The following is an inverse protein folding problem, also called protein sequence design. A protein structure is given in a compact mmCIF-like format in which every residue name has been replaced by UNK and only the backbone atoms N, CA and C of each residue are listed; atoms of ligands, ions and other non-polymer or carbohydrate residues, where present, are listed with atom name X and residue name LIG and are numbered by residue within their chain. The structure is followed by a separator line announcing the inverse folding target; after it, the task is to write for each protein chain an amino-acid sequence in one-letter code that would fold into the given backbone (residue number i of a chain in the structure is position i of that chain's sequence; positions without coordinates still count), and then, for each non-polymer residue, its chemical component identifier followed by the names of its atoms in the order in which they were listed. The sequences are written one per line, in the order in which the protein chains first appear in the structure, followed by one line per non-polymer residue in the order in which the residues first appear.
data_IF_099957264535
#
_entry.id   IF_099957264535
#
_cell.length_a   1.000
_cell.length_b   1.000
_cell.length_c   1.000
_cell.angle_alpha   90.00
_cell.angle_beta   90.00
_cell.angle_gamma   90.00
#
_symmetry.space_group_name_H-M   'P 1'
#
loop_
_entity.id
_entity.type
_entity.pdbx_description
1 polymer ?
#
# COMPACT_ATOMS: atom_id res chain seq x y z
N UNK A 1 16.65 45.39 22.20
CA UNK A 1 17.54 44.92 21.10
C UNK A 1 16.76 43.47 21.11
N UNK A 2 16.18 43.42 19.69
CA UNK A 2 15.14 42.78 19.19
C UNK A 2 15.61 41.28 19.08
N UNK A 3 15.67 40.35 19.89
CA UNK A 3 16.04 38.98 19.53
C UNK A 3 15.14 38.27 18.77
N UNK A 4 15.66 38.23 17.24
CA UNK A 4 14.92 37.24 16.33
C UNK A 4 15.36 36.23 16.42
N UNK A 5 14.53 35.77 17.59
CA UNK A 5 14.16 34.45 17.42
C UNK A 5 14.04 33.71 16.03
N UNK A 6 15.12 33.04 15.94
CA UNK A 6 15.00 32.24 14.39
C UNK A 6 13.43 31.26 15.24
N UNK A 7 12.06 31.80 14.44
CA UNK A 7 11.48 31.01 13.76
C UNK A 7 11.91 30.03 13.01
N UNK A 8 12.40 28.43 13.60
CA UNK A 8 12.88 27.26 12.28
C UNK A 8 11.62 26.99 11.62
N UNK A 9 11.69 27.35 10.65
CA UNK A 9 10.65 26.58 9.72
C UNK A 9 11.17 25.43 9.79
N UNK A 10 10.17 24.81 10.55
CA UNK A 10 9.69 23.58 10.07
C UNK A 10 9.16 23.15 8.78
N UNK A 11 10.47 23.07 7.84
CA UNK A 11 10.05 22.56 6.64
C UNK A 11 8.70 22.20 6.09
N UNK A 12 7.23 22.39 6.34
CA UNK A 12 5.54 21.62 6.46
C UNK A 12 6.13 20.32 5.15
N UNK A 13 7.12 20.92 3.78
CA UNK A 13 7.35 19.37 3.07
C UNK A 13 7.97 18.34 3.34
N UNK A 14 8.69 19.00 4.49
CA UNK A 14 9.63 17.21 4.99
C UNK A 14 8.78 16.63 5.86
N UNK A 15 7.88 16.83 6.52
CA UNK A 15 6.79 16.30 7.57
C UNK A 15 5.84 16.17 6.47
N UNK A 16 5.23 16.45 5.52
CA UNK A 16 4.28 15.72 4.36
C UNK A 16 4.57 14.78 4.01
N UNK A 17 6.59 14.91 3.54
CA UNK A 17 6.30 13.87 3.46
C UNK A 17 6.65 11.95 4.36
N UNK A 18 6.64 12.13 5.34
CA UNK A 18 6.83 11.40 6.42
C UNK A 18 4.96 10.75 6.67
N UNK A 19 4.15 11.46 6.23
CA UNK A 19 2.82 11.78 6.11
C UNK A 19 2.20 10.38 5.23
N UNK A 20 3.02 10.16 4.21
CA UNK A 20 3.04 9.66 2.76
C UNK A 20 2.18 8.00 3.25
N UNK A 21 1.89 7.29 2.60
CA UNK A 21 1.01 5.93 3.27
C UNK A 21 1.88 4.64 2.82
N UNK A 22 3.26 4.83 3.51
CA UNK A 22 4.77 4.00 2.91
C UNK A 22 4.41 2.95 3.78
N UNK A 23 3.93 2.86 4.86
CA UNK A 23 3.62 1.46 5.62
C UNK A 23 3.07 0.69 4.17
N UNK A 24 1.68 1.12 4.18
CA UNK A 24 0.69 0.12 3.75
C UNK A 24 1.28 0.10 2.00
N UNK A 25 1.98 0.86 1.51
CA UNK A 25 2.90 0.44 -0.13
C UNK A 25 3.93 -0.48 0.44
N UNK A 26 4.92 -0.26 1.34
CA UNK A 26 5.67 -1.07 1.58
C UNK A 26 5.11 -2.49 2.35
N UNK A 27 3.82 -2.44 2.45
CA UNK A 27 3.86 -4.04 2.97
C UNK A 27 3.11 -5.12 1.69
N UNK A 28 2.74 -3.80 0.56
CA UNK A 28 2.03 -4.58 -0.74
C UNK A 28 3.48 -4.75 -1.56
N UNK A 29 4.31 -3.94 -1.15
CA UNK A 29 5.40 -4.60 -1.80
C UNK A 29 6.24 -5.40 -1.08
N UNK A 30 6.59 -5.87 -0.03
CA UNK A 30 7.05 -6.55 0.36
C UNK A 30 6.42 -7.98 0.18
N UNK A 31 4.98 -8.26 -0.03
CA UNK A 31 4.07 -9.04 -0.20
C UNK A 31 4.52 -9.50 -1.78
N UNK A 32 4.70 -8.97 -2.72
CA UNK A 32 4.47 -8.88 -4.31
C UNK A 32 6.13 -9.30 -4.27
N UNK A 33 7.23 -8.62 -3.18
CA UNK A 33 8.33 -9.63 -3.74
C UNK A 33 8.58 -11.42 -3.14
N UNK A 34 7.79 -11.11 -1.99
CA UNK A 34 7.21 -12.63 -1.58
C UNK A 34 7.28 -13.74 -2.36
N UNK A 35 5.57 -13.05 -2.91
CA UNK A 35 5.04 -13.85 -4.29
C UNK A 35 6.57 -14.37 -5.62
N UNK A 36 7.52 -13.35 -5.26
CA UNK A 36 8.51 -13.44 -6.36
C UNK A 36 9.56 -14.74 -6.13
N UNK A 37 9.15 -14.86 -5.11
CA UNK A 37 9.88 -15.93 -3.98
C UNK A 37 9.85 -17.37 -4.76
N UNK A 38 10.32 -17.90 -5.75
CA UNK A 38 9.70 -19.25 -6.12
C UNK A 38 9.66 -20.29 -4.67
N UNK A 39 11.01 -20.44 -3.80
CA UNK A 39 10.63 -21.48 -3.34
C UNK A 39 9.48 -21.19 -2.23
N UNK A 40 8.85 -20.41 -1.69
CA UNK A 40 7.23 -19.77 -1.41
C UNK A 40 6.60 -20.50 -1.71
N UNK A 41 5.78 -19.29 -3.00
CA UNK A 41 5.10 -19.81 -3.96
C UNK A 41 4.92 -21.30 -4.16
N UNK A 42 6.17 -21.55 -4.77
CA UNK A 42 6.12 -23.25 -5.24
C UNK A 42 5.89 -24.14 -3.59
N UNK A 43 6.07 -23.83 -2.89
CA UNK A 43 5.97 -24.63 -1.29
C UNK A 43 4.44 -24.83 -1.21
N UNK A 44 3.62 -23.46 -1.52
CA UNK A 44 2.43 -23.11 -0.87
C UNK A 44 1.56 -23.88 -2.33
N UNK A 45 1.80 -23.63 -3.73
CA UNK A 45 1.27 -24.26 -4.47
C UNK A 45 1.03 -25.92 -4.66
N UNK A 46 2.22 -26.32 -3.91
CA UNK A 46 2.56 -28.26 -3.55
C UNK A 46 1.21 -28.56 -2.34
N UNK A 47 1.19 -27.39 -1.46
CA UNK A 47 0.47 -27.84 -0.62
C UNK A 47 -1.02 -27.72 -0.66
N UNK A 48 -1.69 -27.15 -1.61
CA UNK A 48 -3.02 -26.28 -2.03
C UNK A 48 -2.61 -26.15 -3.29
N UNK A 49 -2.79 -27.37 -4.50
CA UNK A 49 -2.87 -27.55 -5.91
C UNK A 49 -4.05 -27.06 -6.58
N UNK A 50 -4.98 -26.83 -5.89
CA UNK A 50 -6.38 -25.95 -6.51
C UNK A 50 -6.10 -24.80 -6.68
N UNK A 51 -4.82 -23.93 -6.07
CA UNK A 51 -4.23 -22.77 -6.39
C UNK A 51 -3.76 -22.24 -8.06
N UNK A 52 -3.68 -24.04 -8.62
CA UNK A 52 -3.44 -23.92 -9.66
C UNK A 52 -4.14 -23.82 -10.91
N UNK A 53 -5.46 -23.87 -10.52
CA UNK A 53 -6.65 -23.84 -10.98
C UNK A 53 -7.27 -23.05 -11.94
N UNK A 54 -7.11 -21.61 -11.48
CA UNK A 54 -6.43 -19.95 -12.22
C UNK A 54 -5.72 -20.56 -13.55
N UNK A 55 -4.83 -20.55 -12.90
CA UNK A 55 -2.99 -20.48 -14.11
C UNK A 55 -3.55 -21.71 -15.26
N UNK A 56 -4.46 -22.82 -14.85
CA UNK A 56 -4.49 -24.18 -15.68
C UNK A 56 -5.59 -23.33 -16.75
N UNK A 57 -6.36 -22.30 -16.48
CA UNK A 57 -7.75 -21.88 -17.73
C UNK A 57 -7.09 -20.61 -18.10
N UNK A 58 -5.62 -20.16 -18.00
CA UNK A 58 -4.97 -18.91 -18.58
C UNK A 58 -5.08 -17.49 -18.05
N UNK A 59 -5.70 -17.85 -16.80
CA UNK A 59 -6.00 -16.86 -15.45
C UNK A 59 -4.83 -16.16 -14.95
N UNK A 60 -4.65 -15.02 -14.77
CA UNK A 60 -3.30 -14.59 -13.74
C UNK A 60 -3.63 -15.08 -12.08
N UNK A 61 -2.19 -15.90 -12.23
CA UNK A 61 -2.39 -16.63 -10.47
C UNK A 61 -1.97 -14.98 -9.46
N UNK A 62 -2.69 -15.06 -8.24
CA UNK A 62 -2.01 -14.22 -7.51
C UNK A 62 -2.30 -12.63 -7.89
N UNK A 63 -1.23 -12.16 -7.30
CA UNK A 63 -0.92 -11.04 -7.21
C UNK A 63 0.39 -10.46 -8.25
N UNK A 64 0.71 -9.33 -9.16
CA UNK A 64 1.90 -9.58 -9.49
C UNK A 64 3.04 -9.56 -8.85
N UNK A 65 3.86 -9.98 -9.32
CA UNK A 65 4.99 -10.68 -8.06
C UNK A 65 6.28 -10.00 -9.22
N UNK A 66 6.94 -8.82 -8.02
CA UNK A 66 8.03 -7.92 -8.51
C UNK A 66 9.39 -9.02 -8.00
N UNK A 67 10.08 -9.24 -9.00
CA UNK A 67 11.22 -9.63 -9.10
C UNK A 67 12.49 -9.74 -9.49
N UNK A 68 13.42 -9.38 -8.68
CA UNK A 68 15.06 -8.62 -9.11
C UNK A 68 15.46 -9.75 -10.04
N UNK A 69 15.20 -10.63 -10.22
CA UNK A 69 16.28 -11.62 -11.08
C UNK A 69 15.15 -12.56 -11.65
N UNK A 70 14.91 -12.95 -13.23
CA UNK A 70 14.45 -14.20 -14.41
C UNK A 70 14.85 -15.40 -13.65
N UNK A 71 13.96 -16.21 -13.08
CA UNK A 71 14.08 -17.35 -12.22
C UNK A 71 13.64 -18.63 -13.44
N UNK A 72 14.47 -19.21 -13.87
CA UNK A 72 14.01 -20.24 -14.46
C UNK A 72 13.85 -20.15 -16.43
N UNK A 73 12.85 -20.77 -16.57
CA UNK A 73 12.69 -20.54 -18.34
C UNK A 73 11.92 -19.83 -18.45
N UNK A 74 11.86 -18.79 -17.90
CA UNK A 74 10.96 -17.59 -18.18
C UNK A 74 10.99 -16.75 -19.49
N UNK A 75 10.78 -16.35 -20.15
CA UNK A 75 10.91 -15.28 -21.25
C UNK A 75 11.57 -13.89 -20.75
N UNK A 76 12.26 -13.01 -21.43
CA UNK A 76 12.77 -11.66 -20.35
C UNK A 76 11.71 -10.91 -20.41
N UNK A 77 10.79 -11.22 -21.62
CA UNK A 77 9.51 -10.70 -21.92
C UNK A 77 8.36 -10.71 -20.82
N UNK A 78 8.26 -12.13 -20.42
CA UNK A 78 7.04 -12.14 -19.21
C UNK A 78 7.69 -11.83 -18.13
N UNK A 79 9.31 -12.07 -17.71
CA UNK A 79 9.76 -11.19 -16.49
C UNK A 79 9.59 -9.32 -16.65
N UNK A 80 9.73 -8.78 -17.72
CA UNK A 80 9.50 -7.58 -17.91
C UNK A 80 8.10 -7.36 -17.66
N UNK A 81 6.97 -8.03 -18.10
CA UNK A 81 5.59 -7.55 -17.99
C UNK A 81 5.07 -7.68 -16.41
N UNK A 82 5.74 -8.89 -15.66
CA UNK A 82 5.41 -8.94 -14.20
C UNK A 82 5.91 -7.81 -13.50
N UNK A 83 7.34 -6.97 -13.89
CA UNK A 83 7.90 -6.11 -12.85
C UNK A 83 7.09 -4.80 -13.43
N UNK A 84 6.80 -4.47 -14.77
CA UNK A 84 5.84 -3.08 -14.96
C UNK A 84 4.42 -3.66 -14.38
N UNK A 85 3.66 -5.07 -14.24
CA UNK A 85 2.37 -4.78 -13.95
C UNK A 85 2.48 -5.10 -12.22
N UNK A 86 3.50 -4.76 -11.38
CA UNK A 86 3.87 -4.42 -9.76
C UNK A 86 4.03 -3.04 -10.28
N UNK A 87 4.94 -2.51 -10.57
CA UNK A 87 5.10 -1.45 -10.64
C UNK A 87 3.64 -0.46 -10.82
N UNK A 88 3.06 -0.74 -11.77
CA UNK A 88 1.56 -0.71 -11.91
C UNK A 88 0.92 -0.25 -10.80
N UNK A 89 0.80 -1.76 -10.16
CA UNK A 89 -0.20 -2.10 -9.42
C UNK A 89 0.57 -1.29 -7.79
N UNK A 90 1.35 -0.96 -7.94
CA UNK A 90 2.18 0.27 -6.22
C UNK A 90 1.75 1.37 -6.64
N UNK A 91 2.15 1.79 -8.12
CA UNK A 91 2.06 3.29 -8.54
C UNK A 91 0.07 3.72 -8.07
N UNK A 92 -0.62 2.76 -8.62
CA UNK A 92 -1.94 2.73 -8.38
C UNK A 92 -2.74 2.79 -6.92
N UNK A 93 -2.19 1.83 -6.09
CA UNK A 93 -2.39 2.17 -4.45
C UNK A 93 -1.69 3.07 -4.31
N UNK A 94 -0.86 3.90 -4.52
CA UNK A 94 -0.24 4.66 -3.72
C UNK A 94 -0.83 6.03 -4.45
N UNK A 95 -1.14 6.22 -5.60
CA UNK A 95 -1.96 7.02 -5.79
C UNK A 95 -3.59 7.46 -5.24
N UNK A 96 -4.13 6.19 -5.01
CA UNK A 96 -5.47 5.97 -4.50
C UNK A 96 -4.69 6.24 -2.99
N UNK A 97 -4.37 5.95 -2.17
CA UNK A 97 -4.33 6.21 -0.96
C UNK A 97 -3.46 7.72 -0.60
N UNK A 98 -2.93 8.23 -1.36
CA UNK A 98 -2.75 9.73 -1.10
C UNK A 98 -4.07 10.54 -1.64
N UNK A 99 -4.56 10.28 -2.73
CA UNK A 99 -5.55 10.70 -2.99
C UNK A 99 -6.79 10.53 -2.08
N UNK A 100 -6.87 9.77 -1.08
CA UNK A 100 -7.98 9.30 0.09
C UNK A 100 -7.39 9.87 1.28
N UNK A 101 -6.34 10.44 1.72
CA UNK A 101 -5.63 11.11 2.73
C UNK A 101 -5.74 12.28 2.63
N UNK A 102 -5.25 13.25 0.94
CA UNK A 102 -5.88 14.48 0.76
C UNK A 102 -7.76 15.03 0.94
N UNK A 103 -8.27 13.67 0.28
CA UNK A 103 -9.81 13.97 0.52
C UNK A 103 -10.30 13.89 1.76
N UNK A 104 -9.77 13.14 2.95
CA UNK A 104 -9.81 13.02 4.03
C UNK A 104 -9.34 12.96 5.27
N UNK A 105 -8.93 14.37 5.62
CA UNK A 105 -7.71 14.29 6.55
C UNK A 105 -8.03 13.51 8.34
N UNK A 106 -8.94 13.72 8.49
CA UNK A 106 -9.95 13.37 9.76
C UNK A 106 -10.49 12.27 9.87
N UNK A 107 -10.44 11.48 8.76
CA UNK A 107 -11.31 9.84 8.57
C UNK A 107 -10.58 8.96 9.56
N UNK A 108 -11.48 8.16 10.37
CA UNK A 108 -11.07 7.30 11.37
C UNK A 108 -10.30 6.01 10.90
N UNK A 109 -10.06 5.51 12.09
CA UNK A 109 -9.32 3.80 11.79
C UNK A 109 -9.64 3.35 10.78
N UNK A 110 -10.99 3.03 10.78
CA UNK A 110 -11.94 2.19 10.31
C UNK A 110 -12.08 2.67 8.55
N UNK A 111 -11.99 3.64 8.03
CA UNK A 111 -11.78 4.46 6.87
C UNK A 111 -10.26 3.86 6.18
N UNK A 112 -9.57 4.19 7.59
CA UNK A 112 -8.05 3.88 6.86
C UNK A 112 -8.09 2.53 6.44
N UNK A 113 -8.22 1.45 6.91
CA UNK A 113 -8.60 0.20 6.18
C UNK A 113 -9.28 -0.17 5.30
N UNK A 114 -10.46 0.66 4.87
CA UNK A 114 -11.61 0.59 3.93
C UNK A 114 -10.34 1.31 2.76
N UNK A 115 -9.73 2.12 3.19
CA UNK A 115 -9.06 2.85 1.88
C UNK A 115 -7.91 1.78 1.38
N UNK A 116 -7.29 1.29 2.81
CA UNK A 116 -6.07 0.31 2.03
C UNK A 116 -6.43 -1.34 1.65
N UNK A 117 -7.76 -1.34 1.54
CA UNK A 117 -8.25 -2.62 0.89
C UNK A 117 -8.68 -2.18 -0.20
N UNK A 118 -9.44 -1.17 -0.60
CA UNK A 118 -10.30 -0.86 -1.65
C UNK A 118 -8.88 -0.73 -2.84
N UNK A 119 -7.90 0.26 -2.16
CA UNK A 119 -6.82 0.66 -2.75
C UNK A 119 -5.71 -0.05 -3.49
N UNK A 120 -5.66 -1.43 -2.66
CA UNK A 120 -4.67 -2.93 -3.12
C UNK A 120 -5.94 -3.66 -3.98
N UNK A 121 -6.96 -3.76 -4.04
CA UNK A 121 -8.13 -4.56 -4.81
C UNK A 121 -7.80 -3.77 -6.55
N UNK A 122 -7.79 -2.46 -6.21
CA UNK A 122 -7.75 -0.95 -7.45
C UNK A 122 -6.35 -2.21 -8.03
N UNK A 123 -5.61 -1.57 -7.13
CA UNK A 123 -3.98 -2.03 -7.60
C UNK A 123 -3.52 -3.01 -8.46
N UNK A 124 -4.37 -4.19 -7.47
CA UNK A 124 -3.93 -5.62 -7.92
C UNK A 124 -5.03 -6.00 -9.12
N UNK A 125 -5.89 -5.34 -9.57
CA UNK A 125 -7.00 -5.58 -10.61
C UNK A 125 -5.87 -5.14 -11.88
N UNK A 126 -5.77 -3.39 -11.66
CA UNK A 126 -4.65 -2.81 -12.51
C UNK A 126 -3.24 -3.12 -13.19
N UNK A 127 -2.49 -3.95 -12.24
CA UNK A 127 -1.55 -4.74 -12.14
C UNK A 127 -1.80 -6.39 -13.18
N UNK A 128 -3.10 -7.01 -12.74
CA UNK A 128 -3.19 -8.29 -13.36
C UNK A 128 -3.71 -8.11 -14.76
N UNK A 129 -4.55 -6.88 -15.09
CA UNK A 129 -5.01 -6.54 -16.27
C UNK A 129 -3.76 -6.74 -17.18
N UNK A 130 -2.42 -6.01 -16.95
CA UNK A 130 -1.49 -5.67 -17.90
C UNK A 130 -1.21 -7.41 -18.49
N UNK A 131 -1.45 -8.08 -17.24
CA UNK A 131 -0.51 -9.72 -17.63
C UNK A 131 -1.51 -10.42 -18.34
N UNK A 132 -3.21 -10.45 -18.03
CA UNK A 132 -4.31 -10.95 -18.73
C UNK A 132 -3.80 -10.83 -20.02
N UNK A 133 -3.75 -9.04 -20.20
CA UNK A 133 -3.80 -8.47 -21.69
C UNK A 133 -2.10 -8.93 -22.69
N UNK A 134 -1.77 -9.28 -21.95
CA UNK A 134 -0.32 -9.64 -22.48
C UNK A 134 -0.51 -10.94 -22.61
N UNK A 135 -0.52 -11.59 -21.98
CA UNK A 135 -1.31 -13.37 -21.92
C UNK A 135 -1.83 -14.01 -23.55
N UNK A 136 -3.51 -12.77 -23.36
CA UNK A 136 -4.31 -13.48 -24.18
C UNK A 136 -3.29 -13.07 -25.55
N UNK A 137 -2.34 -12.20 -26.30
CA UNK A 137 -1.92 -12.42 -27.21
C UNK A 137 -0.55 -12.96 -27.43
N UNK A 138 0.05 -13.84 -26.07
CA UNK A 138 0.68 -15.16 -26.20
C UNK A 138 -0.19 -16.36 -26.86
N UNK A 139 -0.92 -16.32 -25.85
CA UNK A 139 -2.09 -17.37 -26.60
C UNK A 139 -2.35 -17.65 -27.52
N UNK A 140 -2.47 -15.60 -28.57
CA UNK A 140 -3.24 -15.96 -29.31
C UNK A 140 -5.27 -16.56 -29.36
N UNK A 141 -5.29 -15.77 -28.37
CA UNK A 141 -6.95 -16.15 -28.08
C UNK A 141 -8.09 -15.90 -29.10
N UNK A 142 -8.82 -15.85 -29.23
CA UNK A 142 -10.03 -15.75 -30.08
C UNK A 142 -10.77 -14.65 -29.07
N UNK A 143 -11.79 -13.13 -29.99
CA UNK A 143 -12.34 -12.61 -28.90
C UNK A 143 -13.24 -13.61 -27.57
N UNK A 144 -13.84 -14.20 -28.01
CA UNK A 144 -14.60 -14.78 -26.80
C UNK A 144 -13.74 -15.44 -25.60
N UNK A 145 -12.72 -15.78 -25.84
CA UNK A 145 -11.91 -16.55 -24.92
C UNK A 145 -11.15 -14.94 -24.05
N UNK A 146 -10.58 -14.34 -25.02
CA UNK A 146 -10.04 -12.46 -24.33
C UNK A 146 -11.01 -12.59 -23.66
N UNK A 147 -12.53 -12.50 -23.45
CA UNK A 147 -13.28 -11.26 -22.64
C UNK A 147 -13.83 -12.28 -21.59
N UNK A 148 -13.94 -13.54 -22.05
CA UNK A 148 -13.79 -14.34 -20.90
C UNK A 148 -12.44 -14.17 -19.81
N UNK A 149 -11.17 -14.32 -20.57
CA UNK A 149 -9.85 -13.82 -19.79
C UNK A 149 -10.06 -12.76 -19.04
N UNK A 150 -10.63 -11.77 -19.48
CA UNK A 150 -10.44 -10.66 -19.03
C UNK A 150 -11.57 -10.51 -17.63
N UNK A 151 -12.96 -10.97 -17.34
CA UNK A 151 -13.79 -11.15 -16.59
C UNK A 151 -13.33 -12.08 -15.74
N UNK A 152 -13.07 -13.39 -16.18
CA UNK A 152 -12.19 -14.21 -14.74
C UNK A 152 -11.33 -14.04 -14.53
N UNK A 153 -10.02 -13.04 -15.56
CA UNK A 153 -8.75 -12.09 -14.46
C UNK A 153 -9.32 -11.33 -13.59
N UNK A 154 -10.28 -10.67 -14.07
CA UNK A 154 -10.66 -9.54 -13.06
C UNK A 154 -11.57 -9.74 -11.64
N UNK A 155 -12.04 -11.23 -11.72
CA UNK A 155 -12.79 -11.88 -10.28
C UNK A 155 -11.28 -12.38 -9.74
N UNK A 156 -10.61 -12.92 -10.30
CA UNK A 156 -9.63 -13.74 -9.46
C UNK A 156 -9.00 -12.72 -9.01
N UNK A 157 -7.99 -11.28 -9.55
CA UNK A 157 -7.97 -10.67 -9.03
C UNK A 157 -8.34 -9.49 -7.97
N UNK A 158 -9.94 -9.57 -8.07
CA UNK A 158 -10.17 -9.03 -6.88
C UNK A 158 -10.58 -10.00 -6.27
N UNK A 159 -10.48 -11.26 -5.75
CA UNK A 159 -10.34 -11.98 -4.71
C UNK A 159 -8.82 -11.74 -3.85
N UNK A 160 -7.53 -11.76 -5.32
CA UNK A 160 -6.40 -12.01 -4.37
C UNK A 160 -6.04 -10.41 -3.93
N UNK A 161 -6.62 -9.31 -4.50
CA UNK A 161 -6.70 -7.85 -4.20
C UNK A 161 -7.29 -7.91 -2.50
N UNK A 162 -8.34 -8.65 -2.63
CA UNK A 162 -9.02 -8.59 -1.33
C UNK A 162 -8.12 -9.15 0.00
N UNK A 163 -7.78 -10.45 0.12
CA UNK A 163 -7.25 -10.98 0.54
C UNK A 163 -5.71 -10.43 1.09
N UNK A 164 -4.72 -9.87 0.01
CA UNK A 164 -3.76 -9.22 0.21
C UNK A 164 -4.15 -7.56 0.84
N UNK A 165 -5.46 -7.21 0.79
CA UNK A 165 -5.99 -5.99 1.00
C UNK A 165 -6.55 -6.03 2.26
N UNK A 166 -6.54 -6.96 3.17
CA UNK A 166 -6.88 -6.94 4.55
C UNK A 166 -5.68 -6.99 5.35
N UNK A 167 -4.68 -7.27 4.96
CA UNK A 167 -3.07 -7.12 5.38
C UNK A 167 -2.58 -5.46 5.22
N UNK A 168 -2.81 -5.19 3.88
CA UNK A 168 -2.42 -3.62 3.70
C UNK A 168 -3.39 -2.80 3.98
N UNK A 169 -4.29 -3.23 3.99
CA UNK A 169 -5.50 -2.30 5.02
C UNK A 169 -5.48 -2.10 6.95
N UNK A 170 -4.56 -2.96 7.08
CA UNK A 170 -4.62 -3.47 8.58
C UNK A 170 -3.10 -1.99 8.93
N UNK A 171 -2.25 -2.54 7.78
CA UNK A 171 -1.06 -1.90 8.04
C UNK A 171 -1.18 -0.25 7.97
N UNK A 172 -2.47 -0.08 6.96
CA UNK A 172 -2.81 1.47 7.07
C UNK A 172 -3.54 2.09 8.00
N UNK A 173 -4.66 0.98 8.80
CA UNK A 173 -4.81 1.90 9.66
C UNK A 173 -4.38 1.83 10.92
N UNK A 174 -3.53 0.53 11.46
CA UNK A 174 -2.13 0.97 12.28
C UNK A 174 -1.44 2.11 12.45
N UNK A 175 -1.12 2.62 10.65
CA UNK A 175 0.54 3.33 11.24
C UNK A 175 -0.46 4.79 11.17
N UNK A 176 -2.49 4.99 10.93
CA UNK A 176 -3.02 5.94 11.54
C UNK A 176 -3.29 5.77 12.84
N UNK A 177 -3.57 4.89 13.28
CA UNK A 177 -3.61 4.99 15.31
C UNK A 177 -2.79 5.81 15.79
N UNK A 178 -1.03 5.01 15.31
CA UNK A 178 -0.29 5.91 15.68
C UNK A 178 0.14 6.59 15.34
N UNK A 179 0.05 7.41 14.21
CA UNK A 179 0.43 8.65 14.15
C UNK A 179 -1.03 10.03 14.89
N UNK A 180 -1.81 9.23 15.02
CA UNK A 180 -2.75 10.40 16.24
C UNK A 180 -2.62 10.11 17.54
N UNK A 181 -1.74 8.91 17.81
CA UNK A 181 -1.39 8.49 19.53
C UNK A 181 0.06 9.72 19.82
N UNK A 182 0.81 9.87 18.47
CA UNK A 182 2.07 10.67 18.83
C UNK A 182 1.25 12.27 18.45
N UNK A 183 0.45 12.60 17.64
CA UNK A 183 0.35 13.92 17.75
C UNK A 183 -0.43 14.27 19.44
N UNK A 184 -1.45 13.60 19.93
CA UNK A 184 -2.15 13.51 21.23
C UNK A 184 -0.93 13.81 22.14
N UNK A 185 0.04 13.27 22.11
CA UNK A 185 1.11 13.16 23.28
C UNK A 185 1.60 14.49 22.80
N UNK A 186 2.34 15.06 21.99
CA UNK A 186 3.11 16.42 21.61
C UNK A 186 2.05 17.46 22.00
N UNK A 187 0.72 17.32 21.84
CA UNK A 187 -0.12 18.12 21.87
C UNK A 187 -0.21 18.67 23.89
N UNK A 188 -0.25 17.20 25.24
CA UNK A 188 -0.28 17.18 25.59
C UNK A 188 1.09 17.98 26.18
N UNK A 189 2.25 17.59 26.31
CA UNK A 189 3.35 17.87 26.58
C UNK A 189 4.07 19.85 26.10
N UNK A 190 2.74 20.27 25.57
CA UNK A 190 3.18 21.62 25.08
C UNK A 190 2.18 22.80 25.71
N UNK A 191 0.95 22.15 26.60
CA UNK A 191 0.60 22.80 27.73
C UNK A 191 1.81 23.26 28.85
N UNK A 192 2.08 24.45 29.37
CA UNK A 192 2.67 24.83 30.12
C UNK A 192 2.54 24.37 31.26
N UNK A 193 3.59 23.79 32.04
CA UNK A 193 3.51 22.96 33.11
C UNK A 193 3.01 24.28 34.29
N UNK A 194 1.44 23.73 34.92
CA UNK A 194 0.38 24.50 35.74
C UNK A 194 1.33 25.26 37.01
N UNK A 195 2.69 24.92 37.14
CA UNK A 195 3.58 25.20 37.94
C UNK A 195 4.45 26.72 37.85
N UNK A 196 4.37 26.77 36.63
CA UNK A 196 5.17 28.16 36.50
C UNK A 196 4.49 29.59 36.58
N UNK A 197 3.22 29.75 35.90
CA UNK A 197 2.32 30.52 36.30
C UNK A 197 2.47 30.84 38.24
N UNK A 198 1.82 29.56 38.67
CA UNK A 198 2.06 29.97 39.68
C UNK A 198 3.27 30.96 40.66
N UNK A 199 4.13 30.12 40.40
CA UNK A 199 5.18 30.84 41.14
C UNK A 199 5.76 32.22 40.40
N UNK A 200 5.45 32.58 38.72
CA UNK A 200 5.19 34.18 38.60
C UNK A 200 4.67 34.48 39.48
N UNK A 201 3.18 34.30 39.69
CA UNK A 201 1.92 35.09 40.69
C UNK A 201 2.84 35.37 41.96
N UNK A 202 3.36 34.55 42.63
CA UNK A 202 4.16 34.19 44.05
C UNK A 202 4.93 35.27 43.95
N UNK A 203 5.84 35.50 43.01
CA UNK A 203 7.33 36.35 43.57
C UNK A 203 6.82 38.21 42.60
N UNK A 204 5.98 38.21 41.92
CA UNK A 204 4.97 39.08 41.58
C UNK A 204 4.46 40.28 43.10
N UNK A 205 3.59 39.07 43.84
CA UNK A 205 2.75 39.73 45.19
C UNK A 205 3.80 39.97 46.44
N UNK A 206 5.65 39.48 46.04
CA UNK A 206 6.54 39.70 47.58
C UNK A 206 7.08 41.32 47.11
N UNK A 207 6.33 42.02 46.49
CA UNK A 207 6.83 43.68 45.84
C UNK A 207 6.23 44.53 46.20
#
# INVERSE_FOLDING_TARGET
MSDASAAVSVNPQVDAGFRAPWPAVATLAAISVLFGVWSITGAVLTRIPELLVPSAIGLPFGIPALRLFPLGETTTTNWLVDCAAALVMLAVVWMRLTDSARRHPGGGVGRAFLAGLGATVTGVLAGNLIRTVYLSFVLQEGPGAYLASLVGGALVSAVWGAIVGLFVGAAHALARRISRGTAAAEAGNDLPAAGESSMAEAATARR
#
